data_IF_371120450053
#
_entry.id   IF_371120450053
#
_cell.length_a   1.000
_cell.length_b   1.000
_cell.length_c   1.000
_cell.angle_alpha   90.00
_cell.angle_beta   90.00
_cell.angle_gamma   90.00
#
_symmetry.space_group_name_H-M   'P 1'
#
loop_
_entity.id
_entity.type
_entity.pdbx_description
1 polymer ?
#
# COMPACT_ATOMS: atom_id res chain seq x y z
N UNK A 1 -8.30 -10.99 -7.59
CA UNK A 1 -7.67 -11.81 -7.52
C UNK A 1 -6.02 -11.53 -6.80
N UNK A 2 -6.30 -10.49 -5.94
CA UNK A 2 -5.32 -10.92 -5.08
C UNK A 2 -5.46 -11.78 -3.79
N UNK A 3 -5.10 -12.87 -4.06
CA UNK A 3 -5.50 -14.03 -3.79
C UNK A 3 -3.82 -14.11 -2.36
N UNK A 4 -4.59 -14.13 -1.25
CA UNK A 4 -4.36 -14.38 -0.15
C UNK A 4 -3.14 -14.72 0.49
N UNK A 5 -2.46 -14.00 1.37
CA UNK A 5 -1.70 -14.47 2.85
C UNK A 5 -2.60 -14.64 4.06
N UNK A 6 -2.05 -15.50 4.71
CA UNK A 6 -3.29 -16.56 5.94
C UNK A 6 -2.68 -15.96 6.84
N UNK A 7 -3.26 -15.50 7.75
CA UNK A 7 -3.46 -15.91 9.13
C UNK A 7 -3.22 -16.97 9.73
N UNK A 8 -1.95 -17.48 10.06
CA UNK A 8 -1.64 -18.34 10.70
C UNK A 8 -0.46 -18.01 12.10
N UNK A 9 -0.84 -17.78 13.26
CA UNK A 9 0.13 -17.44 13.99
C UNK A 9 0.93 -18.74 14.54
N UNK A 10 2.40 -18.12 15.03
CA UNK A 10 2.85 -18.68 15.90
C UNK A 10 3.91 -17.88 16.55
N UNK A 11 3.95 -17.98 17.39
CA UNK A 11 5.02 -17.70 18.69
C UNK A 11 6.30 -18.66 18.51
N UNK A 12 7.37 -17.99 18.30
CA UNK A 12 8.30 -18.03 19.53
C UNK A 12 9.28 -16.48 19.39
N UNK A 13 9.55 -16.41 20.41
CA UNK A 13 10.55 -15.23 21.05
C UNK A 13 11.85 -15.03 20.97
N UNK A 14 12.70 -14.15 20.25
CA UNK A 14 14.07 -13.71 21.08
C UNK A 14 13.95 -12.32 20.80
N UNK A 15 13.91 -11.59 22.11
CA UNK A 15 14.44 -10.57 22.54
C UNK A 15 15.48 -9.97 21.23
N UNK A 16 15.29 -8.55 20.71
CA UNK A 16 16.08 -7.34 21.15
C UNK A 16 15.83 -5.92 21.67
N UNK A 17 15.89 -5.82 22.68
CA UNK A 17 16.19 -4.68 23.11
C UNK A 17 16.92 -3.65 22.49
N UNK A 18 16.84 -2.87 21.94
CA UNK A 18 17.63 -1.58 21.44
C UNK A 18 16.90 -0.67 21.43
N UNK A 19 16.29 0.16 22.64
CA UNK A 19 16.19 1.47 22.75
C UNK A 19 17.54 2.40 22.87
N UNK A 20 17.58 2.95 21.35
CA UNK A 20 19.12 3.76 21.78
C UNK A 20 19.44 4.28 20.26
N UNK A 21 18.71 4.88 19.58
CA UNK A 21 19.33 6.14 18.85
C UNK A 21 18.75 6.64 17.59
N UNK A 22 17.77 7.32 17.17
CA UNK A 22 16.60 7.74 15.98
C UNK A 22 17.13 8.72 15.52
N UNK A 23 18.42 9.24 15.44
CA UNK A 23 19.02 9.74 14.05
C UNK A 23 19.81 9.40 13.04
N UNK A 24 18.94 8.90 12.43
CA UNK A 24 19.58 8.24 10.82
C UNK A 24 20.27 9.20 10.06
N UNK A 25 21.54 8.48 9.73
CA UNK A 25 22.29 9.51 8.93
C UNK A 25 21.71 9.47 7.42
N UNK A 26 21.78 11.40 6.97
CA UNK A 26 21.26 11.61 5.47
C UNK A 26 22.37 10.99 4.16
N UNK A 27 22.07 10.04 3.63
CA UNK A 27 22.97 9.57 2.95
C UNK A 27 21.57 9.98 1.45
N UNK A 28 22.61 10.54 0.30
CA UNK A 28 21.71 11.09 -0.91
C UNK A 28 21.19 10.42 -1.71
N UNK A 29 21.11 9.37 -1.35
CA UNK A 29 19.60 8.79 -2.12
C UNK A 29 18.13 8.60 -1.71
N UNK A 30 16.90 8.71 -1.85
CA UNK A 30 15.86 9.21 -1.16
C UNK A 30 15.56 7.74 -0.33
N UNK A 31 15.96 8.03 0.89
CA UNK A 31 15.66 7.06 2.03
C UNK A 31 14.47 6.37 2.07
N UNK A 32 13.50 5.83 1.85
CA UNK A 32 11.86 6.11 2.27
C UNK A 32 11.63 5.94 3.39
N UNK A 33 10.96 6.62 3.87
CA UNK A 33 10.61 6.92 5.64
C UNK A 33 9.44 6.09 5.14
N UNK A 34 9.29 5.28 6.42
CA UNK A 34 8.23 4.82 7.02
C UNK A 34 6.41 5.60 6.54
N UNK A 35 6.66 6.84 7.24
CA UNK A 35 5.44 7.83 6.97
C UNK A 35 5.18 7.84 4.98
N UNK A 36 6.25 7.85 4.26
CA UNK A 36 6.20 7.94 3.26
C UNK A 36 5.38 6.76 2.58
N UNK A 37 6.21 5.51 2.87
CA UNK A 37 5.44 4.20 2.66
C UNK A 37 3.79 4.59 2.70
N UNK A 38 3.72 4.90 4.04
CA UNK A 38 2.39 4.64 4.18
C UNK A 38 1.27 5.68 3.57
N UNK A 39 2.12 6.55 3.08
CA UNK A 39 1.33 8.19 1.92
C UNK A 39 0.82 7.04 1.02
N UNK A 40 1.95 6.41 0.47
CA UNK A 40 1.75 5.81 -1.13
C UNK A 40 1.15 4.77 -1.14
N UNK A 41 0.88 3.91 0.09
CA UNK A 41 0.45 3.04 0.45
C UNK A 41 -1.51 3.33 0.04
N UNK A 42 -1.73 4.58 0.32
CA UNK A 42 -3.08 5.39 0.95
C UNK A 42 -3.33 5.92 -0.57
N UNK A 43 -2.32 6.30 -1.19
CA UNK A 43 -2.31 6.93 -2.64
C UNK A 43 -2.84 5.45 -3.43
N UNK A 44 -2.11 4.94 -3.58
CA UNK A 44 -2.35 2.89 -4.29
C UNK A 44 -4.02 2.70 -3.79
N UNK A 45 -4.11 2.53 -2.01
CA UNK A 45 -6.10 2.35 -2.04
C UNK A 45 -6.92 3.17 -2.68
N UNK A 46 -6.50 4.45 -2.26
CA UNK A 46 -7.59 5.33 -2.90
C UNK A 46 -7.95 5.03 -3.90
N UNK A 47 -6.50 5.14 -5.11
CA UNK A 47 -7.01 4.29 -6.04
C UNK A 47 -7.44 3.42 -6.90
N UNK A 48 -7.59 2.12 -5.47
CA UNK A 48 -8.24 0.66 -6.26
C UNK A 48 -9.33 1.46 -5.80
N UNK A 49 -9.53 1.74 -5.04
CA UNK A 49 -11.10 2.50 -4.34
C UNK A 49 -11.96 2.98 -5.73
N UNK A 50 -11.29 3.70 -6.07
CA UNK A 50 -12.15 4.51 -7.47
C UNK A 50 -11.99 3.19 -8.53
N UNK A 51 -11.62 2.20 -8.41
CA UNK A 51 -11.16 1.05 -9.94
C UNK A 51 -12.50 0.55 -9.36
N UNK A 52 -12.81 -0.08 -7.93
CA UNK A 52 -14.10 -0.47 -7.73
C UNK A 52 -15.24 0.03 -7.93
N UNK A 53 -15.37 1.44 -7.74
CA UNK A 53 -16.80 2.20 -7.31
C UNK A 53 -16.86 2.11 -9.30
N UNK A 54 -16.20 2.57 -10.14
CA UNK A 54 -16.28 2.43 -10.91
C UNK A 54 -16.69 1.26 -11.57
N UNK A 55 -16.61 0.08 -11.49
CA UNK A 55 -16.38 -1.83 -11.97
C UNK A 55 -18.11 -1.55 -10.91
N UNK A 56 -18.72 -1.59 -10.16
CA UNK A 56 -19.58 -1.45 -9.25
C UNK A 56 -20.75 -0.47 -9.79
N UNK A 57 -20.48 0.57 -10.23
CA UNK A 57 -21.41 1.23 -11.54
C UNK A 57 -21.31 1.50 -12.86
N UNK A 58 -20.21 0.77 -13.47
CA UNK A 58 -21.08 0.19 -14.65
C UNK A 58 -20.97 -0.87 -14.98
N UNK A 59 -20.91 -2.09 -13.60
CA UNK A 59 -20.58 -3.72 -14.38
C UNK A 59 -19.10 -4.33 -14.74
N UNK A 60 -19.27 -5.40 -14.77
CA UNK A 60 -17.95 -6.15 -14.92
C UNK A 60 -17.58 -5.96 -16.48
N UNK A 61 -16.20 -5.77 -16.68
CA UNK A 61 -15.60 -5.38 -17.58
C UNK A 61 -16.09 -6.24 -18.67
N UNK A 62 -16.18 -7.87 -18.07
CA UNK A 62 -16.18 -9.02 -19.29
C UNK A 62 -17.91 -9.13 -19.12
N UNK A 63 -18.93 -8.36 -18.58
CA UNK A 63 -20.32 -8.57 -18.99
C UNK A 63 -21.11 -8.05 -20.35
N UNK A 64 -19.51 -6.83 -21.22
CA UNK A 64 -20.27 -5.79 -22.28
C UNK A 64 -21.74 -5.09 -21.93
N UNK A 65 -21.44 -4.76 -20.64
CA UNK A 65 -21.77 -3.55 -20.35
C UNK A 65 -21.21 -1.73 -20.27
N UNK A 66 -19.81 -2.16 -20.89
CA UNK A 66 -19.39 -0.80 -20.80
C UNK A 66 -19.66 -0.15 -22.18
N UNK A 67 -19.93 1.17 -22.31
CA UNK A 67 -19.50 1.93 -23.59
C UNK A 67 -18.05 2.15 -23.49
N UNK A 68 -17.46 2.30 -24.95
CA UNK A 68 -16.16 2.79 -24.84
C UNK A 68 -15.45 3.66 -23.81
N UNK A 69 -16.41 5.22 -24.04
CA UNK A 69 -15.62 5.76 -22.72
C UNK A 69 -15.49 5.16 -21.63
N UNK A 70 -16.97 4.69 -21.46
CA UNK A 70 -16.62 3.77 -19.79
C UNK A 70 -15.30 3.33 -19.06
N UNK A 71 -15.29 2.02 -20.64
CA UNK A 71 -14.50 1.65 -20.56
C UNK A 71 -12.97 2.05 -20.60
N UNK A 72 -12.83 2.76 -21.18
CA UNK A 72 -11.37 4.11 -21.15
C UNK A 72 -11.23 4.59 -19.98
N UNK A 73 -12.18 5.04 -19.22
CA UNK A 73 -12.72 5.86 -18.11
C UNK A 73 -11.31 4.52 -17.13
N UNK A 74 -12.16 3.20 -16.91
CA UNK A 74 -12.17 2.18 -16.58
C UNK A 74 -10.39 1.55 -16.17
N UNK A 75 -9.95 1.70 -17.38
CA UNK A 75 -8.60 1.27 -18.27
C UNK A 75 -8.07 2.53 -17.60
N UNK A 76 -8.04 3.52 -17.29
CA UNK A 76 -7.27 4.71 -17.20
C UNK A 76 -7.15 4.74 -15.71
N UNK A 77 -8.04 4.27 -14.80
CA UNK A 77 -7.86 4.38 -13.42
C UNK A 77 -7.55 3.08 -13.40
N UNK A 78 -7.39 2.11 -13.43
CA UNK A 78 -6.97 0.83 -13.47
C UNK A 78 -5.45 1.11 -13.38
N UNK A 79 -4.98 1.29 -14.43
CA UNK A 79 -3.28 2.01 -15.12
C UNK A 79 -2.96 2.61 -13.73
N UNK A 80 -3.28 3.92 -13.46
CA UNK A 80 -2.95 4.49 -12.39
C UNK A 80 -2.84 3.90 -10.89
N UNK A 81 -3.69 2.90 -10.51
CA UNK A 81 -3.55 2.21 -9.50
C UNK A 81 -2.44 0.98 -9.71
N UNK A 82 -2.56 0.65 -11.02
CA UNK A 82 -1.43 -0.49 -11.15
C UNK A 82 0.24 0.45 -10.98
N UNK A 83 0.46 1.52 -11.44
CA UNK A 83 1.28 2.10 -11.30
C UNK A 83 1.94 2.94 -10.04
N UNK A 84 1.07 3.29 -9.22
CA UNK A 84 0.84 3.53 -7.91
C UNK A 84 1.73 2.27 -6.75
N UNK A 85 0.75 1.19 -7.09
CA UNK A 85 0.82 -0.14 -6.31
C UNK A 85 2.40 -0.96 -7.05
N UNK A 86 2.92 -0.23 -8.00
CA UNK A 86 4.19 -0.87 -8.31
C UNK A 86 5.06 0.34 -7.08
N UNK A 87 4.51 1.50 -7.48
CA UNK A 87 5.83 2.31 -6.72
C UNK A 87 5.82 1.86 -5.21
N UNK A 88 4.84 1.54 -4.22
CA UNK A 88 4.35 1.10 -3.19
C UNK A 88 5.44 -0.56 -2.88
N UNK A 89 5.28 -1.05 -3.68
CA UNK A 89 6.04 -2.26 -4.20
C UNK A 89 7.62 -2.24 -3.66
N UNK A 90 8.02 -1.54 -4.76
CA UNK A 90 9.36 -1.21 -4.91
C UNK A 90 9.68 -0.06 -4.17
N UNK A 91 9.16 0.76 -3.14
CA UNK A 91 9.63 1.28 -1.61
C UNK A 91 9.88 0.89 -0.39
N UNK A 92 8.79 -0.73 -0.42
CA UNK A 92 8.66 -1.74 0.34
C UNK A 92 9.82 -2.31 0.12
N UNK A 93 10.85 -2.29 -0.98
CA UNK A 93 11.72 -3.51 -1.07
C UNK A 93 13.25 -2.64 -0.67
N UNK A 94 13.12 -1.62 -0.92
CA UNK A 94 14.16 -0.25 -0.77
C UNK A 94 14.49 -0.75 0.83
N UNK A 95 13.15 0.02 1.75
CA UNK A 95 13.33 0.30 3.11
C UNK A 95 13.51 -1.23 3.58
N UNK A 96 13.31 -2.02 3.39
CA UNK A 96 13.15 -3.70 4.00
C UNK A 96 14.79 -3.73 3.72
N UNK A 97 15.45 -3.31 2.68
CA UNK A 97 16.81 -3.67 2.70
C UNK A 97 18.04 -2.66 2.93
N UNK A 98 17.79 -1.55 3.38
CA UNK A 98 18.27 -0.35 4.47
C UNK A 98 18.15 -1.11 5.57
N UNK A 99 16.83 -0.86 5.78
CA UNK A 99 16.62 -1.22 7.65
C UNK A 99 16.82 -2.78 7.98
N UNK A 100 17.30 -3.63 7.26
CA UNK A 100 17.39 -4.90 7.20
C UNK A 100 16.48 -5.60 7.53
N UNK A 101 15.08 -4.90 7.86
CA UNK A 101 13.72 -5.71 8.43
C UNK A 101 12.85 -6.45 7.69
N UNK A 102 12.19 -7.97 8.08
CA UNK A 102 11.39 -8.26 6.98
C UNK A 102 10.48 -7.69 6.26
N UNK A 103 10.52 -7.50 4.81
CA UNK A 103 10.02 -6.83 4.28
C UNK A 103 7.79 -7.03 4.50
N UNK A 104 7.47 -8.42 4.57
CA UNK A 104 6.23 -8.71 4.83
C UNK A 104 6.30 -7.64 6.42
N UNK A 105 6.93 -7.87 7.13
CA UNK A 105 6.67 -7.22 8.33
C UNK A 105 6.57 -6.05 8.36
N UNK A 106 6.93 -5.15 7.65
CA UNK A 106 7.07 -3.79 7.24
C UNK A 106 5.64 -3.50 6.75
N UNK A 107 5.33 -4.74 5.40
CA UNK A 107 4.37 -4.45 4.78
C UNK A 107 2.86 -4.46 5.55
N UNK A 108 2.78 -5.38 6.64
CA UNK A 108 1.79 -5.47 7.65
C UNK A 108 1.24 -3.87 8.25
N UNK A 109 2.88 -3.70 8.52
CA UNK A 109 2.67 -2.22 9.58
C UNK A 109 2.21 -1.12 8.99
N UNK A 110 2.63 -0.89 7.41
CA UNK A 110 2.38 0.15 6.85
C UNK A 110 0.86 -0.27 6.21
N UNK A 111 0.38 -1.43 6.04
CA UNK A 111 -1.37 -1.55 5.72
C UNK A 111 -1.87 -1.39 7.11
N UNK A 112 -1.59 -1.40 8.01
CA UNK A 112 -2.38 -0.88 9.32
C UNK A 112 -2.65 0.30 9.55
N UNK A 113 -1.21 1.16 9.45
CA UNK A 113 -0.74 2.63 9.51
C UNK A 113 -1.60 3.21 8.43
N UNK A 114 -1.70 2.81 7.17
CA UNK A 114 -2.75 3.20 6.18
C UNK A 114 -4.54 3.18 6.28
N UNK A 115 -4.92 2.11 6.75
CA UNK A 115 -5.90 2.16 7.56
C UNK A 115 -6.33 3.20 8.18
N UNK A 116 -5.65 3.11 9.94
CA UNK A 116 -5.82 3.41 11.14
C UNK A 116 -6.29 5.44 11.06
N UNK A 117 -5.00 5.99 9.69
CA UNK A 117 -6.06 7.08 9.43
C UNK A 117 -6.77 7.10 8.74
N UNK A 118 -6.91 6.54 7.67
CA UNK A 118 -8.33 6.38 7.17
C UNK A 118 -9.61 6.51 7.76
N UNK A 119 -9.49 5.51 9.62
CA UNK A 119 -10.51 5.42 10.28
C UNK A 119 -10.83 6.86 11.35
N UNK A 120 -9.87 7.64 11.64
CA UNK A 120 -9.52 9.27 12.34
C UNK A 120 -11.02 10.10 11.70
N UNK A 121 -11.83 10.15 12.31
CA UNK A 121 -12.64 11.13 12.38
C UNK A 121 -12.19 13.02 11.96
N UNK A 122 -12.37 13.45 11.38
CA UNK A 122 -12.06 14.74 10.88
C UNK A 122 -11.66 15.30 12.33
N UNK A 123 -11.29 15.98 13.43
CA UNK A 123 -11.34 16.73 14.35
C UNK A 123 -12.43 17.53 13.86
N UNK A 124 -13.52 17.76 14.48
CA UNK A 124 -14.65 19.54 13.92
C UNK A 124 -14.26 20.57 14.39
#
# INVERSE_FOLDING_TARGET
MFGGFRVVGRDRGRGFDRRADRTPPRFDGVAHTFDELVQKQRAADAAHATVEDLRETYGPPAERGMTGAQSGTYETALRAWRDLARDVQAALSEYAKETGRPRADIEAEVERAAADQAHRPPAG
#
